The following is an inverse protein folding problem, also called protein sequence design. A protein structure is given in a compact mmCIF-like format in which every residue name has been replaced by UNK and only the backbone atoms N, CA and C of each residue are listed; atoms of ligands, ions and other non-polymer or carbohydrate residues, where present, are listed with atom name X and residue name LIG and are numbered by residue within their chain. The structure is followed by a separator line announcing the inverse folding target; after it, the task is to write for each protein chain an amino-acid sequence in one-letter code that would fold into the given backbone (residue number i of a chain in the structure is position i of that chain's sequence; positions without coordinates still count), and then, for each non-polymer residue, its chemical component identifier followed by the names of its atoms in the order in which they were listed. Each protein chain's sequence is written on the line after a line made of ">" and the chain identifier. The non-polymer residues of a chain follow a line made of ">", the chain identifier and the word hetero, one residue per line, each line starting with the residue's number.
data_IF_378030555764
#
_entry.id   IF_378030555764
#
_cell.length_a   1.000
_cell.length_b   1.000
_cell.length_c   1.000
_cell.angle_alpha   90.00
_cell.angle_beta   90.00
_cell.angle_gamma   90.00
#
_symmetry.space_group_name_H-M   'P 1'
#
loop_
_entity.id
_entity.type
_entity.pdbx_description
1 polymer ?
#
# COMPACT_ATOMS: atom_id res chain seq x y z
N UNK A 1 8.27 27.83 -4.74
CA UNK A 1 7.58 26.65 -5.62
C UNK A 1 7.81 25.70 -5.17
N UNK A 2 8.93 24.80 -4.27
CA UNK A 2 8.42 23.40 -4.32
C UNK A 2 7.94 23.86 -2.49
N UNK A 3 8.29 24.68 -1.92
CA UNK A 3 7.38 24.75 -0.69
C UNK A 3 5.48 24.80 -0.70
N UNK A 4 4.70 25.24 -1.98
CA UNK A 4 3.29 25.24 -2.72
C UNK A 4 3.02 24.35 -2.93
N UNK A 5 4.17 23.08 -3.23
CA UNK A 5 3.99 21.51 -3.94
C UNK A 5 3.42 20.84 -2.85
N UNK A 6 4.80 21.09 -1.72
CA UNK A 6 4.95 20.22 -0.41
C UNK A 6 3.52 20.28 0.20
N UNK A 7 3.33 21.67 0.25
CA UNK A 7 1.75 21.94 1.78
C UNK A 7 0.41 21.74 0.69
N UNK A 8 0.35 21.97 -0.80
CA UNK A 8 -0.79 21.18 -1.60
C UNK A 8 -1.20 19.52 -1.30
N UNK A 9 0.31 18.96 -1.08
CA UNK A 9 0.04 17.32 -1.19
C UNK A 9 0.18 16.97 0.30
N UNK A 10 0.52 17.59 1.47
CA UNK A 10 0.06 17.75 2.59
C UNK A 10 -1.33 17.69 2.83
N UNK A 11 -2.31 18.77 2.28
CA UNK A 11 -3.04 18.95 2.70
C UNK A 11 -4.36 18.11 1.88
N UNK A 12 -3.73 17.47 0.27
CA UNK A 12 -4.02 16.28 -0.24
C UNK A 12 -4.63 14.72 0.74
N UNK A 13 -3.14 15.30 1.84
CA UNK A 13 -3.11 13.70 2.62
C UNK A 13 -3.98 13.82 3.79
N UNK A 14 -4.02 15.01 4.43
CA UNK A 14 -4.89 15.53 5.89
C UNK A 14 -6.57 15.14 4.99
N UNK A 15 -6.99 15.72 4.10
CA UNK A 15 -8.28 15.23 3.14
C UNK A 15 -8.53 13.70 2.93
N UNK A 16 -7.16 13.00 2.54
CA UNK A 16 -7.28 11.97 2.48
C UNK A 16 -7.67 10.81 3.42
N UNK A 17 -6.85 11.32 4.95
CA UNK A 17 -6.92 10.55 6.35
C UNK A 17 -8.24 10.71 7.07
N UNK A 18 -9.03 11.97 6.93
CA UNK A 18 -10.05 12.28 7.28
C UNK A 18 -11.51 11.51 6.30
N UNK A 19 -11.27 11.20 5.26
CA UNK A 19 -12.13 10.41 4.33
C UNK A 19 -12.06 8.86 4.64
N UNK A 20 -10.61 8.57 4.75
CA UNK A 20 -10.69 7.09 5.17
C UNK A 20 -11.04 7.31 6.78
N UNK A 21 -10.93 8.08 7.95
CA UNK A 21 -11.60 7.43 8.98
C UNK A 21 -13.29 7.53 8.72
N UNK A 22 -13.50 8.64 8.20
CA UNK A 22 -15.13 8.76 7.60
C UNK A 22 -15.43 7.04 7.51
N UNK A 23 -14.93 6.36 5.88
CA UNK A 23 -15.56 5.24 5.74
C UNK A 23 -14.75 4.22 6.75
N UNK A 24 -14.61 4.41 7.26
CA UNK A 24 -13.95 3.25 8.81
C UNK A 24 -14.83 3.33 9.75
N UNK A 25 -15.33 4.32 9.89
CA UNK A 25 -16.23 4.77 11.13
C UNK A 25 -17.64 3.46 10.85
N UNK A 26 -17.62 2.81 11.78
CA UNK A 26 -18.81 1.71 11.76
C UNK A 26 -18.96 0.62 11.20
N UNK A 27 -18.00 0.64 10.47
CA UNK A 27 -17.19 -0.85 9.51
C UNK A 27 -15.74 -1.43 10.03
N UNK A 28 -15.82 -2.50 10.26
CA UNK A 28 -14.77 -3.37 10.63
C UNK A 28 -14.18 -4.89 9.65
N UNK A 29 -15.29 -4.53 8.72
CA UNK A 29 -15.33 -5.74 7.79
C UNK A 29 -13.32 -5.75 6.93
N UNK A 30 -13.27 -6.63 6.90
CA UNK A 30 -11.42 -6.24 6.45
C UNK A 30 -11.44 -6.21 4.61
N UNK A 31 -12.43 -6.87 4.42
CA UNK A 31 -12.69 -6.95 3.02
C UNK A 31 -13.09 -5.46 2.21
N UNK A 32 -14.05 -5.07 2.86
CA UNK A 32 -14.58 -3.89 2.52
C UNK A 32 -14.05 -2.48 2.30
N UNK A 33 -12.94 -2.36 3.78
CA UNK A 33 -12.72 -1.78 4.27
C UNK A 33 -11.11 -1.61 3.12
N UNK A 34 -10.32 -2.74 3.26
CA UNK A 34 -9.53 -3.02 1.98
C UNK A 34 -9.82 -2.16 0.48
N UNK A 35 -11.25 -2.77 0.22
CA UNK A 35 -11.39 -2.10 -0.93
C UNK A 35 -11.65 -0.74 -1.20
N UNK A 36 -12.66 -0.23 -0.30
CA UNK A 36 -12.77 1.39 -0.36
C UNK A 36 -11.30 2.20 0.15
N UNK A 37 -10.52 1.71 0.52
CA UNK A 37 -9.27 2.25 0.97
C UNK A 37 -8.27 2.48 -0.56
N UNK A 38 -8.49 1.20 -0.97
CA UNK A 38 -7.69 1.12 -2.07
C UNK A 38 -8.13 1.88 -3.56
N UNK A 39 -9.38 1.95 -3.46
CA UNK A 39 -10.38 3.43 -4.38
C UNK A 39 -10.16 4.91 -3.64
N UNK A 40 -9.93 4.77 -2.89
CA UNK A 40 -9.78 6.44 -2.19
C UNK A 40 -7.75 6.40 -2.49
N UNK A 41 -7.35 5.41 -2.10
CA UNK A 41 -5.80 5.88 -2.82
C UNK A 41 -5.22 6.29 -4.44
N UNK A 42 -6.73 5.36 -5.09
CA UNK A 42 -6.50 5.49 -6.70
C UNK A 42 -7.26 6.77 -7.19
N UNK A 43 -8.16 7.32 -6.15
CA UNK A 43 -8.39 8.60 -6.22
C UNK A 43 -7.61 9.97 -5.88
N UNK A 44 -6.95 9.34 -5.28
CA UNK A 44 -6.15 10.79 -4.60
C UNK A 44 -4.86 10.91 -5.03
N UNK A 45 -4.57 9.93 -5.91
CA UNK A 45 -3.04 9.40 -6.69
C UNK A 45 -3.41 9.12 -7.67
N UNK A 46 -3.79 10.61 -8.86
CA UNK A 46 -4.32 9.86 -10.13
C UNK A 46 -2.87 9.13 -11.15
N UNK A 47 -1.58 9.39 -10.16
CA UNK A 47 -0.15 8.91 -11.48
C UNK A 47 -0.47 7.65 -10.97
N UNK A 48 -1.06 6.72 -9.81
CA UNK A 48 -0.97 5.54 -9.31
C UNK A 48 -0.86 4.61 -10.51
N UNK A 49 -0.76 3.68 -11.15
CA UNK A 49 -0.94 2.68 -12.05
C UNK A 49 -1.50 1.29 -11.16
N UNK A 50 -0.89 1.13 -9.88
CA UNK A 50 -1.79 0.13 -8.87
C UNK A 50 -1.55 0.73 -7.91
N UNK A 51 -2.98 0.73 -6.72
CA UNK A 51 -3.02 1.36 -5.66
C UNK A 51 -4.14 0.32 -4.94
N UNK A 52 -2.85 -0.59 -4.31
CA UNK A 52 -3.76 -1.60 -3.12
C UNK A 52 -3.10 -2.27 -2.36
N UNK A 53 -3.49 -3.63 -2.26
CA UNK A 53 -2.94 -4.55 -1.15
C UNK A 53 -2.47 -6.12 -1.34
N UNK A 54 -1.65 -6.59 -0.43
CA UNK A 54 -0.88 -7.87 -0.88
C UNK A 54 -0.91 -8.61 0.87
N UNK A 55 -1.95 -9.38 0.83
CA UNK A 55 -1.93 -9.76 2.65
C UNK A 55 -1.16 -11.01 2.34
N UNK A 56 -0.28 -11.13 3.95
CA UNK A 56 0.31 -12.22 4.22
C UNK A 56 -0.40 -13.46 4.56
N UNK A 57 -0.46 -14.85 3.73
CA UNK A 57 -1.04 -15.71 4.22
C UNK A 57 -0.10 -16.61 5.15
N UNK A 58 0.78 -16.18 6.09
CA UNK A 58 1.66 -16.89 6.86
C UNK A 58 2.90 -17.96 5.75
N UNK A 59 2.74 -17.50 4.64
CA UNK A 59 3.98 -18.09 4.17
C UNK A 59 4.66 -17.13 2.35
N UNK A 60 3.38 -16.65 2.16
CA UNK A 60 3.71 -15.60 1.11
C UNK A 60 3.18 -14.32 0.89
N UNK A 61 2.98 -13.40 0.01
CA UNK A 61 2.47 -12.45 -0.14
C UNK A 61 0.70 -13.08 -1.38
N UNK A 62 -0.02 -12.52 -0.86
CA UNK A 62 -1.02 -12.94 -2.09
C UNK A 62 -2.06 -12.02 -2.54
N UNK A 63 -2.01 -11.32 -3.36
CA UNK A 63 -2.82 -10.32 -3.77
C UNK A 63 -4.35 -10.01 -3.73
N UNK A 64 -4.62 -9.03 -2.75
CA UNK A 64 -5.93 -8.81 -2.43
C UNK A 64 -6.19 -7.50 -2.75
N UNK A 65 -7.32 -6.71 -2.22
CA UNK A 65 -8.36 -5.82 -2.96
C UNK A 65 -7.50 -4.53 -3.53
N UNK A 66 -6.90 -4.21 -4.99
CA UNK A 66 -6.71 -3.13 -5.13
C UNK A 66 -7.18 -2.53 -6.63
N UNK A 67 -6.80 -1.39 -7.15
CA UNK A 67 -7.31 -0.51 -8.39
C UNK A 67 -5.85 -0.71 -9.26
N UNK A 68 -6.25 -0.88 -10.44
CA UNK A 68 -5.05 -0.82 -11.38
C UNK A 68 -4.93 -2.11 -12.74
N UNK A 69 -4.21 -2.54 -13.43
CA UNK A 69 -3.98 -3.69 -14.32
C UNK A 69 -3.86 -4.76 -13.47
N UNK A 70 -4.22 -5.92 -14.34
CA UNK A 70 -4.03 -7.40 -13.84
C UNK A 70 -2.40 -7.43 -13.16
N UNK A 71 -2.69 -7.70 -11.68
CA UNK A 71 -1.06 -8.09 -11.77
C UNK A 71 -0.48 -9.13 -11.12
N UNK A 72 0.49 -9.51 -10.26
CA UNK A 72 0.73 -10.53 -9.96
C UNK A 72 0.36 -11.41 -8.88
N UNK A 73 0.08 -12.48 -8.59
CA UNK A 73 -0.78 -12.86 -7.51
C UNK A 73 0.10 -13.57 -6.73
N UNK A 74 1.21 -13.94 -6.49
CA UNK A 74 2.22 -14.64 -5.42
C UNK A 74 3.05 -14.01 -5.75
N UNK A 75 3.73 -13.40 -3.83
CA UNK A 75 5.15 -12.99 -3.99
C UNK A 75 5.55 -13.33 -2.76
N UNK A 76 7.24 -14.03 -3.01
CA UNK A 76 7.81 -14.42 -1.41
C UNK A 76 8.31 -13.38 -0.99
N UNK A 77 8.33 -13.83 -0.09
CA UNK A 77 9.05 -12.52 1.17
C UNK A 77 10.62 -13.00 0.54
N UNK A 78 11.08 -11.54 0.51
CA UNK A 78 12.22 -11.50 -0.03
C UNK A 78 12.54 -10.82 -1.54
N UNK A 79 11.13 -11.23 -1.83
CA UNK A 79 11.50 -10.75 -3.83
C UNK A 79 10.40 -9.67 -3.91
N UNK A 80 11.05 -8.96 -4.59
CA UNK A 80 10.64 -8.22 -5.54
C UNK A 80 10.69 -6.62 -4.43
N UNK A 81 9.62 -5.18 -4.32
CA UNK A 81 9.94 -4.36 -3.30
C UNK A 81 9.02 -4.93 -2.52
N UNK A 82 7.81 -5.38 -2.68
CA UNK A 82 6.84 -5.89 -2.11
C UNK A 82 7.47 -6.79 -0.96
N UNK A 83 8.24 -8.00 -1.20
CA UNK A 83 8.64 -8.91 -0.81
C UNK A 83 10.10 -8.87 0.54
N UNK A 84 10.69 -7.49 -0.41
CA UNK A 84 11.40 -6.58 0.83
C UNK A 84 10.93 -6.51 1.59
N UNK A 85 10.06 -4.92 1.58
CA UNK A 85 9.02 -4.67 2.81
C UNK A 85 8.62 -5.60 3.62
N UNK A 86 8.00 -6.00 3.48
CA UNK A 86 7.43 -7.60 4.06
C UNK A 86 7.98 -8.14 4.92
N UNK A 87 9.15 -8.70 4.54
CA UNK A 87 10.64 -9.28 5.33
C UNK A 87 11.08 -8.59 6.07
N UNK A 88 11.76 -7.10 5.94
CA UNK A 88 12.23 -6.08 6.87
C UNK A 88 11.13 -5.32 7.30
N UNK A 89 9.67 -5.78 7.40
CA UNK A 89 8.68 -4.63 8.02
C UNK A 89 9.37 -2.84 7.66
N UNK A 90 9.74 -3.02 6.90
CA UNK A 90 10.14 -1.43 7.01
C UNK A 90 9.46 -0.50 5.42
N UNK A 91 9.04 0.51 5.66
CA UNK A 91 8.92 1.40 4.23
C UNK A 91 10.21 1.12 3.55
N UNK A 92 9.79 0.78 1.99
CA UNK A 92 10.19 0.92 0.99
C UNK A 92 10.25 1.97 -0.23
N UNK A 93 11.01 3.04 -0.38
CA UNK A 93 10.92 4.05 -1.64
C UNK A 93 11.71 3.64 -2.43
N UNK A 94 11.06 2.99 -3.53
CA UNK A 94 11.96 3.51 -5.00
C UNK A 94 11.86 4.43 -5.94
N UNK A 95 12.91 5.27 -5.73
CA UNK A 95 12.36 6.07 -7.07
C UNK A 95 12.71 5.82 -8.49
N UNK A 96 13.30 4.70 -8.99
CA UNK A 96 12.97 3.88 -10.55
C UNK A 96 13.40 2.74 -10.17
N UNK A 97 12.18 1.97 -10.55
CA UNK A 97 12.05 0.94 -10.60
C UNK A 97 12.95 0.06 -11.50
N UNK A 98 13.03 0.34 -12.17
CA UNK A 98 14.94 -0.16 -13.75
C UNK A 98 15.27 -0.36 -12.96
N UNK A 99 16.28 0.54 -11.85
CA UNK A 99 17.76 0.86 -10.94
C UNK A 99 17.49 -0.46 -9.78
N UNK A 100 16.24 -0.70 -9.31
CA UNK A 100 16.11 -1.88 -8.13
C UNK A 100 16.50 -3.32 -8.25
N UNK A 101 17.67 -3.79 -7.85
CA UNK A 101 18.03 -4.63 -8.29
C UNK A 101 17.02 -5.90 -8.50
N UNK A 102 16.55 -5.81 -7.04
CA UNK A 102 15.60 -7.26 -6.84
C UNK A 102 14.02 -6.82 -7.69
N UNK A 103 13.88 -5.91 -8.75
CA UNK A 103 12.47 -5.63 -8.63
C UNK A 103 11.93 -6.79 -9.62
N UNK A 104 10.47 -7.10 -9.15
CA UNK A 104 10.04 -8.19 -9.99
C UNK A 104 8.68 -6.84 -11.04
N UNK A 105 8.50 -7.15 -11.95
CA UNK A 105 7.67 -5.85 -13.15
C UNK A 105 6.52 -7.24 -12.99
N UNK A 106 5.34 -6.30 -12.74
CA UNK A 106 3.94 -7.03 -12.67
C UNK A 106 3.14 -5.91 -13.32
N UNK A 107 3.91 -4.62 -13.70
CA UNK A 107 3.13 -3.75 -14.69
C UNK A 107 4.37 -3.04 -15.19
N UNK A 108 4.42 -3.25 -16.65
CA UNK A 108 5.42 -2.53 -17.43
C UNK A 108 5.54 -1.09 -17.03
N UNK A 109 4.47 -0.09 -16.68
CA UNK A 109 3.85 1.06 -17.00
C UNK A 109 4.57 1.80 -15.30
N UNK A 110 4.87 1.13 -14.74
CA UNK A 110 5.37 1.26 -13.13
C UNK A 110 6.67 1.84 -12.88
N UNK A 111 6.66 3.28 -12.94
CA UNK A 111 8.31 3.59 -12.91
C UNK A 111 8.86 4.17 -11.52
N UNK A 112 8.05 4.47 -10.50
CA UNK A 112 8.32 4.14 -9.01
C UNK A 112 7.06 3.68 -8.32
N UNK A 113 7.93 3.24 -6.87
CA UNK A 113 7.13 2.31 -6.11
C UNK A 113 7.54 3.06 -4.28
N UNK A 114 6.01 2.88 -4.01
CA UNK A 114 6.35 2.99 -2.37
C UNK A 114 5.53 1.45 -1.45
N UNK A 115 6.32 0.60 -1.18
CA UNK A 115 5.73 -0.52 -0.66
C UNK A 115 5.54 0.33 1.69
N UNK A 116 4.61 0.30 2.20
CA UNK A 116 4.09 0.21 3.19
C UNK A 116 3.15 -1.26 4.16
N UNK A 117 4.68 -1.77 5.07
CA UNK A 117 4.22 -3.08 5.39
C UNK A 117 3.37 -2.41 6.20
N UNK A 118 2.37 -3.40 6.89
CA UNK A 118 0.97 -4.08 7.73
C UNK A 118 1.47 -4.71 8.88
N UNK A 119 1.74 -3.92 9.67
CA UNK A 119 1.98 -4.76 11.19
C UNK A 119 1.30 -4.42 12.34
N UNK A 120 0.31 -5.72 13.17
CA UNK A 120 -0.49 -5.25 13.95
C UNK A 120 0.37 -6.01 15.27
N UNK A 121 0.18 -5.85 16.13
CA UNK A 121 1.00 -6.41 17.57
C UNK A 121 2.47 -7.52 17.08
N UNK A 122 3.29 -6.69 15.94
CA UNK A 122 4.62 -7.70 15.66
C UNK A 122 4.18 -8.79 14.63
N UNK A 123 3.24 -8.85 14.32
CA UNK A 123 2.86 -10.19 13.03
C UNK A 123 2.26 -9.15 11.62
N UNK A 124 2.77 -9.78 10.95
CA UNK A 124 2.76 -9.12 9.31
C UNK A 124 1.34 -9.78 9.04
N UNK A 125 0.41 -8.66 8.85
CA UNK A 125 -0.78 -8.89 8.38
C UNK A 125 -0.48 -8.95 6.48
N UNK A 126 0.30 -7.63 6.26
CA UNK A 126 0.40 -7.65 4.64
C UNK A 126 1.31 -6.62 4.42
N UNK A 127 1.02 -5.97 3.05
CA UNK A 127 1.79 -4.59 2.51
C UNK A 127 0.69 -3.97 2.37
N UNK A 128 0.92 -2.07 1.80
CA UNK A 128 0.05 -1.09 1.14
C UNK A 128 1.13 -1.27 -0.06
N UNK A 129 0.66 -1.42 -1.54
CA UNK A 129 1.76 -1.35 -2.05
C UNK A 129 1.26 -0.11 -3.49
N UNK A 130 1.81 1.11 -3.64
CA UNK A 130 1.57 1.78 -4.70
C UNK A 130 2.63 2.36 -5.45
N UNK A 131 2.25 2.17 -6.92
CA UNK A 131 2.90 2.19 -7.73
C UNK A 131 2.48 3.40 -9.26
N UNK A 132 3.49 4.46 -9.09
CA UNK A 132 3.12 5.79 -10.25
C UNK A 132 3.86 5.01 -11.11
N UNK A 133 3.19 5.66 -12.56
CA UNK A 133 3.89 6.03 -13.79
C UNK A 133 4.82 7.40 -14.00
N UNK A 134 5.59 7.67 -12.94
CA UNK A 134 6.29 8.99 -12.84
C UNK A 134 7.38 8.30 -11.69
N UNK A 135 9.07 8.71 -12.33
CA UNK A 135 10.17 8.49 -11.49
C UNK A 135 9.97 9.72 -10.51
N UNK A 136 10.35 8.95 -9.24
CA UNK A 136 10.67 9.64 -7.88
C UNK A 136 9.37 10.48 -7.63
N UNK A 137 7.94 9.59 -7.58
CA UNK A 137 6.98 10.07 -7.57
C UNK A 137 6.44 10.15 -5.50
N UNK A 138 6.97 8.94 -5.27
CA UNK A 138 7.27 9.30 -3.74
C UNK A 138 8.52 9.60 -2.99
N UNK A 139 8.29 10.78 -1.78
CA UNK A 139 9.12 10.95 -0.87
C UNK A 139 8.81 10.93 0.74
N UNK A 140 9.66 11.42 1.79
CA UNK A 140 9.23 11.05 2.84
C UNK A 140 8.13 11.37 3.22
N UNK A 141 7.42 12.64 2.68
CA UNK A 141 6.22 12.96 3.08
C UNK A 141 4.83 12.09 3.05
N UNK A 142 5.26 11.16 1.12
CA UNK A 142 4.16 10.31 1.06
C UNK A 142 4.63 8.78 2.58
N UNK A 143 5.88 8.55 2.76
CA UNK A 143 5.78 7.71 3.89
C UNK A 143 5.03 7.99 5.23
N UNK A 144 5.29 8.98 5.79
CA UNK A 144 4.70 9.48 6.53
C UNK A 144 3.12 9.56 6.58
N UNK A 145 2.65 9.92 5.84
CA UNK A 145 0.99 9.99 5.52
C UNK A 145 0.40 8.14 5.52
N UNK A 146 1.32 7.82 4.72
CA UNK A 146 1.01 6.58 4.24
C UNK A 146 1.14 5.62 5.24
N UNK A 147 2.14 5.84 5.67
CA UNK A 147 2.24 5.26 7.26
C UNK A 147 1.30 5.34 8.29
N UNK A 148 0.94 6.83 8.39
CA UNK A 148 -0.22 6.81 9.12
C UNK A 148 -2.11 6.67 8.91
N UNK A 149 -1.87 6.54 7.10
CA UNK A 149 -3.09 5.88 6.61
C UNK A 149 -3.10 4.07 7.49
N UNK A 150 -2.16 3.39 7.04
CA UNK A 150 -2.01 2.42 7.34
C UNK A 150 -2.32 2.13 8.74
N UNK A 151 -1.94 2.69 9.36
CA UNK A 151 -1.81 2.76 11.41
C UNK A 151 -3.63 3.07 11.57
N UNK A 152 -4.21 3.87 10.63
CA UNK A 152 -5.59 3.88 10.92
C UNK A 152 -6.51 2.54 10.24
N UNK A 153 -5.90 2.48 9.00
CA UNK A 153 -7.03 0.76 8.71
C UNK A 153 -6.22 -0.26 9.51
N UNK A 154 -5.33 -0.36 10.09
CA UNK A 154 -5.02 -1.67 10.67
C UNK A 154 -6.04 -1.59 12.10
N UNK A 155 -6.01 -0.34 12.55
CA UNK A 155 -6.78 -0.04 14.15
C UNK A 155 -8.54 -0.21 14.04
N UNK A 156 -8.96 0.13 12.94
CA UNK A 156 -10.67 0.14 12.54
C UNK A 156 -11.17 -1.30 12.49
N UNK A 157 -10.14 -1.98 11.81
CA UNK A 157 -10.55 -3.34 10.91
C UNK A 157 -10.47 -4.10 11.87
N UNK A 158 -11.19 -5.44 12.34
CA UNK A 158 -11.48 -6.44 12.26
C UNK A 158 -10.41 -7.76 11.39
N UNK A 159 -9.26 -7.69 11.58
CA UNK A 159 -8.38 -8.76 10.54
C UNK A 159 -8.59 -10.52 11.06
N UNK A 160 -9.94 -10.62 10.31
CA UNK A 160 -9.84 -12.23 10.46
C UNK A 160 -9.58 -12.54 8.93
N UNK A 161 -8.77 -13.33 8.63
CA UNK A 161 -8.53 -13.77 6.84
C UNK A 161 -8.59 -14.85 7.00
N UNK A 162 -9.89 -16.04 7.71
CA UNK A 162 -10.64 -17.40 7.04
C UNK A 162 -10.87 -16.85 5.70
N UNK A 163 -11.44 -15.81 5.42
CA UNK A 163 -11.98 -16.00 3.80
C UNK A 163 -11.22 -15.29 3.01
N UNK A 164 -10.10 -15.14 3.29
CA UNK A 164 -8.90 -14.51 2.16
C UNK A 164 -8.46 -16.18 2.05
N UNK A 165 -7.97 -17.31 2.54
CA UNK A 165 -7.55 -18.69 2.57
C UNK A 165 -6.19 -18.94 3.75
N UNK A 166 -5.94 -17.73 4.53
CA UNK A 166 -5.01 -17.95 5.24
C UNK A 166 -5.51 -19.30 6.48
N UNK A 167 -4.52 -19.58 6.23
CA UNK A 167 -4.95 -20.89 7.10
C UNK A 167 -5.01 -20.32 8.77
N UNK A 168 -5.53 -21.03 9.40
CA UNK A 168 -4.81 -20.50 11.02
C UNK A 168 -3.26 -21.36 11.91
#
# INVERSE_FOLDING_TARGET
>A
MEGMKHSEKESQYQLLLAQLDALLTGESNALANLSNASALLNQALPRSVFAGFYLYDQTELILGPFQGGVSCVHIALGKGVCGEAAQKQETMIVEDVRQHANYISCDSRAMSEIVVPMVKDGQLLGVLDLDSECISDYDQLDQEYLEEFVALLIEKTNWDFKMFGVKN
#
